data_IF_560735144645
#
_entry.id   IF_560735144645
#
_cell.length_a   1.000
_cell.length_b   1.000
_cell.length_c   1.000
_cell.angle_alpha   90.00
_cell.angle_beta   90.00
_cell.angle_gamma   90.00
#
_symmetry.space_group_name_H-M   'P 1'
#
loop_
_entity.id
_entity.type
_entity.pdbx_description
1 polymer ?
#
# COMPACT_ATOMS: atom_id res chain seq x y z
N UNK A 1 -17.59 -23.36 -3.64
CA UNK A 1 -17.47 -22.73 -4.28
C UNK A 1 -17.82 -20.46 -4.09
N UNK A 2 -16.52 -19.86 -3.53
CA UNK A 2 -17.18 -19.01 -3.02
C UNK A 2 -15.99 -17.60 -3.55
N UNK A 3 -15.54 -17.84 -4.71
CA UNK A 3 -14.07 -17.12 -4.71
C UNK A 3 -14.40 -15.79 -6.04
N UNK A 4 -15.74 -15.60 -6.34
CA UNK A 4 -16.26 -15.25 -7.77
C UNK A 4 -16.53 -13.91 -7.34
N UNK A 5 -17.25 -13.27 -5.75
CA UNK A 5 -17.49 -11.85 -5.59
C UNK A 5 -16.48 -10.86 -4.83
N UNK A 6 -15.63 -11.22 -4.35
CA UNK A 6 -14.67 -10.14 -3.91
C UNK A 6 -13.72 -8.28 -4.57
N UNK A 7 -13.69 -9.46 -5.64
CA UNK A 7 -12.40 -8.45 -7.12
C UNK A 7 -13.51 -7.18 -7.34
N UNK A 8 -14.79 -7.12 -7.88
CA UNK A 8 -15.25 -6.10 -7.91
C UNK A 8 -15.99 -4.93 -7.03
N UNK A 9 -15.65 -5.18 -6.06
CA UNK A 9 -15.67 -3.46 -4.75
C UNK A 9 -14.74 -3.23 -4.33
N UNK A 10 -13.13 -3.75 -4.51
CA UNK A 10 -11.89 -3.01 -4.18
C UNK A 10 -12.05 -1.43 -5.40
N UNK A 11 -12.08 -2.17 -6.85
CA UNK A 11 -11.88 -0.73 -7.74
C UNK A 11 -12.54 0.62 -7.43
N UNK A 12 -13.66 0.82 -6.93
CA UNK A 12 -14.46 2.18 -6.98
C UNK A 12 -13.98 2.77 -5.50
N UNK A 13 -13.68 1.75 -4.48
CA UNK A 13 -12.70 2.69 -3.45
C UNK A 13 -11.68 3.06 -3.60
N UNK A 14 -10.87 1.97 -4.62
CA UNK A 14 -10.22 2.55 -4.85
C UNK A 14 -9.23 3.79 -5.65
N UNK A 15 -10.48 4.07 -6.80
CA UNK A 15 -10.39 5.13 -7.49
C UNK A 15 -10.67 6.36 -6.66
N UNK A 16 -11.75 6.34 -5.57
CA UNK A 16 -11.77 7.48 -4.58
C UNK A 16 -10.67 7.54 -3.88
N UNK A 17 -9.68 6.68 -3.80
CA UNK A 17 -8.88 7.21 -2.58
C UNK A 17 -7.93 7.82 -3.53
N UNK A 18 -7.62 7.36 -4.82
CA UNK A 18 -6.28 7.83 -5.16
C UNK A 18 -6.60 8.90 -6.46
N UNK A 19 -7.73 9.02 -6.63
CA UNK A 19 -8.62 10.18 -6.97
C UNK A 19 -8.79 11.88 -6.82
N UNK A 20 -9.14 11.47 -5.05
CA UNK A 20 -8.63 12.73 -3.76
C UNK A 20 -10.28 13.54 -4.01
N UNK A 21 -11.13 12.89 -4.56
CA UNK A 21 -12.35 13.78 -4.39
C UNK A 21 -13.02 13.72 -3.00
N UNK A 22 -12.75 13.11 -1.89
CA UNK A 22 -13.17 13.45 -0.57
C UNK A 22 -12.59 13.27 0.41
N UNK A 23 -10.99 13.15 0.01
CA UNK A 23 -10.13 13.30 1.60
C UNK A 23 -8.40 13.35 0.64
N UNK A 24 -7.46 13.96 1.02
CA UNK A 24 -6.10 14.05 0.77
C UNK A 24 -5.74 13.38 -0.08
N UNK A 25 -5.75 12.88 -0.93
CA UNK A 25 -5.68 12.11 -2.24
C UNK A 25 -4.31 11.50 -1.68
N UNK A 26 -4.25 10.30 -1.81
CA UNK A 26 -3.07 8.96 -1.93
C UNK A 26 -2.29 9.09 -3.07
N UNK A 27 -1.26 9.17 -2.89
CA UNK A 27 -0.38 9.39 -4.27
C UNK A 27 -0.54 7.80 -5.22
N UNK A 28 -0.94 6.65 -4.73
CA UNK A 28 -0.83 5.46 -4.87
C UNK A 28 -1.40 4.13 -3.79
N UNK A 29 -2.07 3.31 -4.27
CA UNK A 29 -2.15 2.21 -3.50
C UNK A 29 -1.71 1.33 -4.36
N UNK A 30 -1.24 -0.49 -3.45
CA UNK A 30 -0.51 -1.39 -3.97
C UNK A 30 -1.65 -2.46 -3.06
N UNK A 31 -1.88 -3.53 -3.57
CA UNK A 31 -2.58 -4.88 -2.86
C UNK A 31 -2.06 -6.22 -3.53
N UNK A 32 -1.50 -6.44 -2.08
CA UNK A 32 -0.72 -8.30 -2.66
C UNK A 32 -1.73 -8.85 -2.01
N UNK A 33 -1.85 -10.58 -2.55
CA UNK A 33 -2.22 -11.72 -1.72
C UNK A 33 -1.04 -12.01 -0.71
N UNK A 34 -1.30 -12.93 -0.13
CA UNK A 34 -0.57 -14.02 1.03
C UNK A 34 1.07 -13.86 0.62
N UNK A 35 0.81 -14.44 -0.99
CA UNK A 35 2.37 -14.87 -2.05
C UNK A 35 3.06 -13.56 -2.45
N UNK A 36 2.27 -12.39 -2.27
CA UNK A 36 2.99 -11.15 -2.89
C UNK A 36 2.71 -11.05 -4.28
N UNK A 37 1.81 -11.71 -4.41
CA UNK A 37 1.19 -11.45 -5.90
C UNK A 37 0.29 -10.02 -5.88
N UNK A 38 0.43 -9.44 -6.85
CA UNK A 38 -0.20 -7.98 -7.13
C UNK A 38 -1.57 -7.94 -7.62
N UNK A 39 -2.96 -8.15 -6.81
CA UNK A 39 -3.67 -7.58 -6.90
C UNK A 39 -4.71 -6.63 -7.66
N UNK A 40 -4.17 -5.89 -6.83
CA UNK A 40 -4.80 -4.10 -7.43
C UNK A 40 -3.20 -3.14 -7.33
N UNK A 41 -2.90 -2.13 -8.58
CA UNK A 41 -2.43 -1.34 -8.21
C UNK A 41 -3.12 0.00 -9.26
N UNK A 42 -2.73 0.83 -8.70
CA UNK A 42 -3.23 2.25 -8.92
C UNK A 42 -2.23 3.10 -8.03
N UNK A 43 -2.58 4.37 -9.41
CA UNK A 43 -1.51 5.80 -8.83
C UNK A 43 0.29 5.37 -8.81
N UNK A 44 0.91 6.21 -8.70
CA UNK A 44 2.16 6.50 -8.55
C UNK A 44 3.07 5.65 -7.16
N UNK A 45 3.05 4.60 -7.22
CA UNK A 45 4.20 3.85 -5.99
C UNK A 45 5.90 3.96 -6.13
N UNK A 46 6.33 5.00 -7.07
CA UNK A 46 7.20 5.00 -7.58
C UNK A 46 7.63 6.33 -6.81
N UNK A 47 9.55 6.15 -5.87
CA UNK A 47 9.50 7.19 -4.85
C UNK A 47 10.37 8.25 -5.41
N UNK A 48 10.48 7.91 -7.35
CA UNK A 48 10.58 9.35 -8.14
C UNK A 48 9.71 10.10 -8.23
N UNK A 49 10.22 11.57 -8.27
CA UNK A 49 9.65 12.79 -9.07
C UNK A 49 9.59 12.34 -9.95
N UNK A 50 7.64 12.71 -10.61
CA UNK A 50 7.42 12.39 -12.17
C UNK A 50 8.47 13.21 -12.64
N UNK A 51 9.30 12.78 -13.69
CA UNK A 51 10.33 13.57 -14.25
C UNK A 51 9.27 14.08 -15.75
N UNK A 52 9.48 15.43 -15.92
CA UNK A 52 8.32 16.01 -17.02
C UNK A 52 8.94 15.83 -18.45
N UNK A 53 9.44 14.53 -18.84
CA UNK A 53 9.57 13.74 -19.89
C UNK A 53 8.96 13.10 -20.58
N UNK A 54 8.21 12.59 -19.93
CA UNK A 54 6.97 11.45 -20.73
C UNK A 54 5.77 12.54 -20.30
N UNK A 55 5.33 13.80 -20.88
CA UNK A 55 4.33 13.97 -21.37
C UNK A 55 3.13 13.36 -22.42
N UNK A 56 3.57 12.54 -23.13
CA UNK A 56 2.41 11.59 -23.84
C UNK A 56 2.84 9.64 -23.02
N UNK A 57 3.42 9.83 -21.70
CA UNK A 57 2.88 8.34 -21.07
C UNK A 57 1.95 8.67 -20.39
N UNK A 58 0.84 8.67 -21.17
CA UNK A 58 -0.64 8.15 -20.61
C UNK A 58 -0.48 7.21 -21.12
N UNK A 59 0.26 5.92 -20.60
CA UNK A 59 -0.27 4.45 -20.27
C UNK A 59 -0.76 4.43 -18.77
N UNK A 60 -2.32 4.24 -19.62
CA UNK A 60 -3.52 3.78 -18.36
C UNK A 60 -3.22 2.91 -17.54
N UNK A 61 -1.93 2.08 -17.71
CA UNK A 61 -1.54 1.02 -17.01
C UNK A 61 -0.19 1.49 -16.48
N UNK A 62 0.40 2.24 -15.57
CA UNK A 62 1.58 2.65 -14.70
C UNK A 62 1.51 1.54 -13.99
N UNK A 63 1.97 -0.06 -14.40
CA UNK A 63 2.18 -1.10 -14.00
C UNK A 63 3.48 -1.22 -13.11
N UNK A 64 4.01 -0.52 -12.43
CA UNK A 64 5.03 -0.73 -11.57
C UNK A 64 5.20 -1.31 -10.43
N UNK A 65 4.49 -3.30 -11.03
CA UNK A 65 3.82 -3.81 -10.23
C UNK A 65 5.25 -4.72 -9.91
N UNK A 66 6.64 -4.48 -10.73
CA UNK A 66 7.49 -5.00 -10.98
C UNK A 66 8.34 -5.66 -9.24
N UNK A 67 7.75 -4.61 -8.28
CA UNK A 67 8.08 -4.86 -6.83
C UNK A 67 7.21 -4.90 -5.64
N UNK A 68 6.14 -5.43 -5.28
CA UNK A 68 5.03 -5.94 -5.50
C UNK A 68 5.38 -6.63 -4.43
N UNK A 69 5.71 -7.55 -4.08
CA UNK A 69 6.03 -8.23 -3.56
C UNK A 69 6.98 -8.07 -2.37
N UNK A 70 8.19 -7.12 -2.36
CA UNK A 70 8.85 -6.12 -1.58
C UNK A 70 8.07 -5.98 -0.02
N UNK A 71 6.94 -5.30 -0.29
CA UNK A 71 6.10 -4.90 0.58
C UNK A 71 5.83 -5.96 2.01
N UNK A 72 4.73 -7.56 1.14
CA UNK A 72 4.50 -8.28 1.94
C UNK A 72 5.63 -9.07 2.26
N UNK A 73 6.88 -8.98 1.79
CA UNK A 73 8.35 -9.15 2.16
C UNK A 73 8.37 -8.10 3.84
N UNK A 74 8.58 -7.14 3.32
CA UNK A 74 9.06 -6.36 5.11
C UNK A 74 7.82 -6.78 5.86
N UNK A 75 6.43 -6.88 5.57
CA UNK A 75 5.38 -7.05 6.57
C UNK A 75 5.48 -8.53 7.34
N UNK A 76 6.47 -9.50 6.35
CA UNK A 76 6.52 -10.75 6.90
C UNK A 76 8.09 -10.50 8.26
N UNK A 77 9.30 -9.85 7.62
CA UNK A 77 9.67 -9.34 8.15
C UNK A 77 9.99 -8.76 9.44
N UNK A 78 9.19 -7.56 9.17
CA UNK A 78 8.31 -6.90 10.64
C UNK A 78 7.38 -7.60 11.78
N UNK A 79 6.98 -9.09 11.18
CA UNK A 79 6.36 -9.84 12.03
C UNK A 79 7.37 -10.28 12.93
N UNK A 80 8.34 -10.77 12.33
CA UNK A 80 9.93 -11.40 13.21
C UNK A 80 10.04 -10.32 14.50
N UNK A 81 9.79 -9.52 14.18
CA UNK A 81 10.39 -8.29 14.93
C UNK A 81 9.27 -8.09 16.02
N UNK A 82 8.33 -8.39 15.48
CA UNK A 82 7.07 -8.84 16.92
C UNK A 82 7.08 -9.62 17.91
N UNK A 83 7.90 -10.47 18.51
CA UNK A 83 7.65 -11.68 19.40
C UNK A 83 6.82 -11.30 20.29
N UNK A 84 6.80 -10.27 21.02
CA UNK A 84 6.87 -9.48 22.26
C UNK A 84 5.33 -8.89 22.89
N UNK A 85 4.85 -8.04 22.09
CA UNK A 85 3.74 -7.60 22.25
C UNK A 85 2.13 -7.90 22.99
N UNK A 86 2.02 -9.35 22.66
CA UNK A 86 0.66 -9.61 23.28
C UNK A 86 0.47 -11.47 23.10
N UNK A 87 1.55 -11.61 23.99
CA UNK A 87 1.44 -13.66 24.15
C UNK A 87 1.14 -13.35 25.80
N UNK A 88 0.76 -12.36 26.05
CA UNK A 88 0.65 -11.91 27.99
C UNK A 88 -1.16 -11.10 27.64
N UNK A 89 -1.62 -12.02 27.64
CA UNK A 89 -3.29 -11.81 28.51
C UNK A 89 -4.33 -12.38 28.02
N UNK A 90 -4.54 -12.56 26.50
CA UNK A 90 -5.76 -12.87 25.63
C UNK A 90 -6.09 -13.83 24.51
N UNK A 91 -4.91 -14.71 24.08
CA UNK A 91 -4.67 -15.84 23.34
C UNK A 91 -4.79 -14.89 21.97
N UNK A 92 -4.71 -13.97 21.48
CA UNK A 92 -5.46 -13.29 20.51
C UNK A 92 -4.01 -13.12 19.46
N UNK A 93 -4.14 -13.35 18.73
CA UNK A 93 -3.32 -13.48 17.41
C UNK A 93 -2.50 -11.86 17.59
N UNK A 94 -1.15 -11.92 17.28
CA UNK A 94 -0.53 -10.70 17.37
C UNK A 94 -0.99 -9.90 16.53
N UNK A 95 -1.21 -8.83 16.15
CA UNK A 95 -1.88 -7.49 15.26
C UNK A 95 -0.38 -7.37 14.18
N UNK A 96 -0.75 -7.26 12.95
CA UNK A 96 0.01 -6.93 12.01
C UNK A 96 0.57 -6.17 11.92
N UNK A 97 1.98 -5.90 11.77
CA UNK A 97 3.01 -4.91 11.82
C UNK A 97 2.36 -3.65 10.98
N UNK A 98 2.13 -2.25 11.24
CA UNK A 98 2.18 -0.86 10.31
C UNK A 98 3.49 -0.52 10.46
N UNK A 99 3.92 -0.48 9.40
CA UNK A 99 5.30 -0.15 8.46
C UNK A 99 5.42 0.96 8.13
N UNK A 100 6.09 2.40 8.30
CA UNK A 100 6.47 3.62 7.50
C UNK A 100 7.56 3.63 6.93
N UNK A 101 7.51 3.79 5.64
CA UNK A 101 8.85 4.13 4.90
C UNK A 101 8.38 5.39 4.68
N UNK A 102 9.56 6.26 5.00
CA UNK A 102 10.12 7.43 5.18
C UNK A 102 10.25 7.80 3.38
N UNK A 103 10.03 8.36 2.57
CA UNK A 103 10.83 8.72 1.45
C UNK A 103 11.55 10.30 1.59
N UNK A 104 12.56 10.63 0.60
CA UNK A 104 13.04 11.85 0.20
C UNK A 104 12.16 13.07 -0.30
N UNK A 105 11.39 13.13 0.35
CA UNK A 105 9.95 14.40 -0.22
C UNK A 105 9.21 14.62 0.42
N UNK A 106 7.86 15.06 -0.43
CA UNK A 106 6.15 15.28 0.32
C UNK A 106 5.28 13.97 0.84
N UNK A 107 5.92 12.77 0.71
CA UNK A 107 5.27 11.68 0.43
C UNK A 107 5.61 10.49 1.46
N UNK A 108 4.96 9.47 2.44
CA UNK A 108 5.60 8.56 2.62
C UNK A 108 4.71 7.01 1.92
N UNK A 109 5.44 5.90 2.42
CA UNK A 109 4.96 5.05 2.15
C UNK A 109 4.13 4.01 3.27
N UNK A 110 2.84 4.05 3.78
CA UNK A 110 2.30 2.70 4.64
C UNK A 110 2.61 1.50 4.36
N UNK A 111 2.14 0.77 4.96
CA UNK A 111 2.58 -0.63 5.05
C UNK A 111 1.57 -1.66 5.85
N UNK A 112 0.64 -2.24 5.63
CA UNK A 112 0.48 -3.26 6.41
C UNK A 112 -0.81 -4.24 5.99
N UNK A 113 -1.09 -5.43 6.59
CA UNK A 113 -1.72 -6.57 6.51
C UNK A 113 -3.05 -6.43 7.15
N UNK A 114 -3.59 -6.75 5.95
CA UNK A 114 -5.50 -7.12 6.35
C UNK A 114 -5.68 -8.56 5.72
N UNK A 115 -6.06 -9.69 6.64
CA UNK A 115 -6.64 -10.85 6.42
C UNK A 115 -5.49 -11.69 5.08
N UNK A 116 -4.47 -11.69 5.60
CA UNK A 116 -3.76 -11.94 4.60
C UNK A 116 -3.47 -11.18 3.42
N UNK A 117 -3.88 -10.33 3.13
CA UNK A 117 -3.57 -9.32 2.07
C UNK A 117 -2.64 -7.65 2.08
N UNK A 118 -1.80 -8.11 1.90
CA UNK A 118 -0.47 -6.46 1.87
C UNK A 118 -1.28 -5.37 1.50
N UNK A 119 -1.52 -4.06 2.25
CA UNK A 119 -2.02 -2.66 1.27
C UNK A 119 -0.63 -2.35 1.72
N UNK A 120 -0.32 -1.46 0.35
CA UNK A 120 0.96 -0.49 0.57
C UNK A 120 0.39 0.58 -0.09
N UNK A 121 0.48 1.83 0.76
CA UNK A 121 -0.17 3.12 0.26
C UNK A 121 0.73 4.41 0.18
N UNK A 122 0.86 4.97 -0.21
CA UNK A 122 1.98 6.50 -0.54
C UNK A 122 1.22 7.53 -0.46
N UNK A 123 1.28 7.79 1.02
CA UNK A 123 0.57 8.92 1.69
C UNK A 123 0.99 10.49 1.97
N UNK A 124 0.77 11.77 1.62
CA UNK A 124 1.21 13.17 1.43
C UNK A 124 1.58 12.93 3.33
N UNK A 125 3.05 13.44 3.05
CA UNK A 125 3.56 13.78 4.40
C UNK A 125 2.51 15.33 4.73
N UNK A 126 2.24 15.32 5.94
CA UNK A 126 1.68 16.72 6.19
C UNK A 126 3.22 17.76 6.40
N UNK A 127 2.69 19.03 5.53
CA UNK A 127 3.05 20.05 5.15
C UNK A 127 3.17 20.69 7.00
N UNK A 128 3.99 21.12 6.98
CA UNK A 128 4.09 21.93 8.39
C UNK A 128 4.16 23.58 7.09
N UNK A 129 2.78 23.92 7.49
CA UNK A 129 2.98 25.34 7.40
C UNK A 129 3.14 26.26 8.51
N UNK A 130 4.92 26.64 7.91
CA UNK A 130 5.21 27.47 8.84
C UNK A 130 4.71 28.70 8.85
#
# INVERSE_FOLDING_TARGET
MSSLHRTTRISPLVETMVSGEQRTGIGGILVNDMNGLCLVSKGNMSSSPPTATTANAISSDNHDDTNSGVYTSLTRLASTLTPYQTASTNNENPSSPLITIEMDGLASIIIKEYDGHTIAMKVPNRTTKD
#
